data_IF_863701010086
#
_entry.id   IF_863701010086
#
_cell.length_a   1.000
_cell.length_b   1.000
_cell.length_c   1.000
_cell.angle_alpha   90.00
_cell.angle_beta   90.00
_cell.angle_gamma   90.00
#
_symmetry.space_group_name_H-M   'P 1'
#
loop_
_entity.id
_entity.type
_entity.pdbx_description
1 polymer ?
#
# COMPACT_ATOMS: atom_id res chain seq x y z
N UNK A 1 3.66 -4.15 -12.58
CA UNK A 1 4.99 -3.41 -11.67
C UNK A 1 5.37 -2.35 -12.44
N UNK A 2 5.20 -1.18 -11.62
CA UNK A 2 6.43 0.24 -11.50
C UNK A 2 7.14 -0.06 -10.79
N UNK A 3 8.27 -0.96 -10.46
CA UNK A 3 9.22 -1.37 -9.84
C UNK A 3 10.45 -0.05 -10.77
N UNK A 4 10.02 -0.07 -11.83
CA UNK A 4 10.82 0.61 -12.73
C UNK A 4 10.91 2.26 -13.21
N UNK A 5 9.66 2.18 -12.15
CA UNK A 5 9.01 4.07 -12.88
C UNK A 5 9.23 5.00 -11.21
N UNK A 6 9.31 4.10 -10.36
CA UNK A 6 9.14 4.77 -8.65
C UNK A 6 10.50 5.51 -8.43
N UNK A 7 10.77 6.33 -9.10
CA UNK A 7 12.09 7.59 -8.86
C UNK A 7 11.99 8.08 -7.30
N UNK A 8 10.93 7.93 -6.78
CA UNK A 8 11.10 7.98 -5.57
C UNK A 8 11.36 6.88 -4.25
N UNK A 9 12.15 7.46 -3.37
CA UNK A 9 12.22 6.16 -2.41
C UNK A 9 11.20 6.09 -1.25
N UNK A 10 11.38 5.41 -0.42
CA UNK A 10 9.67 5.35 0.74
C UNK A 10 10.34 6.58 1.78
N UNK A 11 11.25 6.88 1.70
CA UNK A 11 11.41 8.51 2.62
C UNK A 11 11.26 9.94 2.06
N UNK A 12 11.53 9.90 0.42
CA UNK A 12 10.71 10.53 -0.19
C UNK A 12 9.25 10.27 -0.33
N UNK A 13 8.48 9.46 0.07
CA UNK A 13 7.16 9.62 -0.26
C UNK A 13 6.89 10.01 1.46
N UNK A 14 7.06 9.47 2.18
CA UNK A 14 6.89 9.97 3.98
C UNK A 14 7.27 11.27 3.74
N UNK A 15 8.69 12.19 3.14
CA UNK A 15 8.15 12.98 3.01
C UNK A 15 7.57 14.36 2.57
N UNK A 16 6.73 13.55 1.69
CA UNK A 16 5.78 14.14 0.94
C UNK A 16 4.22 14.08 2.23
N UNK A 17 4.11 12.75 2.15
CA UNK A 17 3.38 12.62 3.15
C UNK A 17 3.41 13.91 4.61
N UNK A 18 4.37 14.02 4.90
CA UNK A 18 4.15 14.87 5.99
C UNK A 18 4.35 16.12 5.60
N UNK A 19 4.42 16.85 4.61
CA UNK A 19 4.34 18.19 3.80
C UNK A 19 2.85 18.27 3.54
N UNK A 20 2.02 17.26 3.05
CA UNK A 20 0.81 17.27 3.63
C UNK A 20 0.37 17.61 4.31
N UNK A 21 0.78 16.84 5.51
CA UNK A 21 -0.32 16.91 7.00
C UNK A 21 0.20 18.54 7.43
N UNK A 22 1.32 19.12 7.17
CA UNK A 22 1.70 20.69 7.33
C UNK A 22 0.90 21.74 6.39
N UNK A 23 0.28 20.96 5.37
CA UNK A 23 -0.30 22.14 4.67
C UNK A 23 -1.74 21.52 5.00
N UNK A 24 -1.79 20.62 6.17
CA UNK A 24 -3.37 20.46 5.94
C UNK A 24 -4.26 19.66 5.04
N UNK A 25 -3.52 18.98 4.09
CA UNK A 25 -4.07 18.22 3.64
C UNK A 25 -4.40 16.84 3.86
N UNK A 26 -5.42 16.00 3.90
CA UNK A 26 -5.62 14.45 3.96
C UNK A 26 -5.10 13.83 3.15
N UNK A 27 -4.91 13.13 3.66
CA UNK A 27 -4.09 11.71 2.66
C UNK A 27 -4.13 10.14 3.03
N UNK A 28 -4.47 9.37 2.17
CA UNK A 28 -4.69 8.47 2.55
C UNK A 28 -3.51 7.57 1.54
N UNK A 29 -2.91 6.29 2.10
CA UNK A 29 -1.71 5.42 1.95
C UNK A 29 -2.14 3.98 1.24
N UNK A 30 -1.74 4.05 -0.11
CA UNK A 30 -2.22 2.91 -0.60
C UNK A 30 -0.79 1.72 -0.19
N UNK A 31 -1.48 0.80 0.71
CA UNK A 31 -0.20 -0.09 1.00
C UNK A 31 0.42 -1.25 0.15
N UNK A 32 0.68 -1.23 -1.22
CA UNK A 32 0.99 -2.53 -2.30
C UNK A 32 1.93 -1.90 -3.07
N UNK A 33 2.50 -3.27 -3.81
CA UNK A 33 2.54 -4.32 -3.50
C UNK A 33 3.88 -4.40 -1.78
N UNK A 34 3.36 -5.27 -0.81
CA UNK A 34 4.15 -6.08 -0.18
C UNK A 34 4.67 -7.61 -1.12
N UNK A 35 6.00 -7.61 -1.08
CA UNK A 35 6.61 -8.71 -1.96
C UNK A 35 6.62 -9.79 -1.06
N UNK A 36 6.27 -10.75 -1.51
CA UNK A 36 6.65 -12.13 -0.39
C UNK A 36 8.26 -12.21 -0.02
N UNK A 37 8.95 -12.74 1.16
CA UNK A 37 9.77 -12.95 1.39
C UNK A 37 11.32 -12.09 1.47
N UNK A 38 10.68 -11.13 0.74
CA UNK A 38 11.19 -9.76 0.52
C UNK A 38 11.31 -8.85 1.58
N UNK A 39 9.86 -7.94 1.86
CA UNK A 39 9.42 -6.89 2.32
C UNK A 39 7.99 -7.21 3.13
N UNK A 40 8.23 -8.60 3.23
CA UNK A 40 6.55 -9.02 3.85
C UNK A 40 7.12 -9.20 5.74
N UNK A 41 7.73 -8.40 6.27
CA UNK A 41 8.22 -8.72 7.67
C UNK A 41 7.38 -7.71 8.64
N UNK A 42 6.98 -8.24 10.09
CA UNK A 42 6.56 -7.79 10.69
C UNK A 42 7.43 -6.23 10.66
N UNK A 43 8.49 -5.81 11.21
CA UNK A 43 9.11 -5.07 11.75
C UNK A 43 9.01 -3.71 10.41
N UNK A 44 9.30 -4.68 8.89
CA UNK A 44 9.20 -3.12 7.95
C UNK A 44 7.62 -2.80 7.61
N UNK A 45 6.79 -3.73 7.95
CA UNK A 45 5.45 -3.37 8.31
C UNK A 45 5.08 -2.23 9.56
N UNK A 46 5.78 -2.99 10.49
CA UNK A 46 5.45 -1.61 11.71
C UNK A 46 6.14 -0.44 11.74
N UNK A 47 7.61 -0.08 10.82
CA UNK A 47 7.79 1.13 10.52
C UNK A 47 7.21 2.13 9.55
N UNK A 48 6.18 0.68 8.33
CA UNK A 48 5.81 1.98 7.59
C UNK A 48 4.65 2.10 8.45
N UNK A 49 3.90 1.36 8.79
CA UNK A 49 2.42 1.71 9.96
C UNK A 49 2.59 3.26 10.86
N UNK A 50 4.03 3.24 11.56
CA UNK A 50 4.79 4.15 12.31
C UNK A 50 4.85 5.69 11.52
N UNK A 51 5.40 5.27 10.34
CA UNK A 51 5.42 6.20 9.97
C UNK A 51 3.67 6.92 9.20
N UNK A 52 3.27 6.17 8.99
CA UNK A 52 1.74 6.43 8.58
C UNK A 52 1.36 7.31 9.50
N UNK A 53 1.33 6.65 10.54
CA UNK A 53 0.92 7.64 12.20
C UNK A 53 1.58 8.91 12.05
N UNK A 54 3.28 9.01 12.44
CA UNK A 54 3.66 10.20 12.45
C UNK A 54 2.87 11.10 11.37
N UNK A 55 2.77 10.63 9.90
CA UNK A 55 2.74 11.76 8.96
C UNK A 55 0.55 11.94 9.12
N UNK A 56 0.09 11.43 10.02
CA UNK A 56 -1.11 11.79 10.22
C UNK A 56 -2.28 11.33 9.10
N UNK A 57 -2.04 10.41 8.49
CA UNK A 57 -2.87 9.80 7.38
C UNK A 57 -4.29 9.78 7.44
N UNK A 58 -5.22 9.72 6.72
CA UNK A 58 -6.73 9.55 7.47
C UNK A 58 -6.86 7.86 7.09
N UNK A 59 -6.56 7.20 6.49
CA UNK A 59 -6.56 6.01 6.02
C UNK A 59 -5.30 5.33 5.19
N UNK A 60 -5.16 3.62 5.24
CA UNK A 60 -4.19 3.03 4.51
C UNK A 60 -5.26 1.78 4.03
N UNK A 61 -5.23 1.39 2.40
CA UNK A 61 -5.93 0.40 1.58
C UNK A 61 -4.76 -0.34 1.12
N UNK A 62 -5.17 -1.57 1.78
CA UNK A 62 -4.45 -2.78 0.90
C UNK A 62 -5.50 -4.19 0.40
N UNK A 63 -5.25 -4.66 -0.38
CA UNK A 63 -5.97 -5.83 -0.88
C UNK A 63 -5.54 -7.23 -0.37
N UNK A 64 -5.03 -7.37 0.70
CA UNK A 64 -4.02 -8.63 1.06
C UNK A 64 -3.05 -8.01 1.27
N UNK A 65 -1.91 -9.57 1.73
CA UNK A 65 -0.34 -9.07 1.62
C UNK A 65 0.35 -10.11 0.60
N UNK A 66 0.96 -9.35 -0.79
CA UNK A 66 1.28 -9.95 -1.40
C UNK A 66 1.44 -9.26 -2.55
N UNK A 67 1.80 -9.91 -4.09
CA UNK A 67 1.94 -9.17 -5.50
C UNK A 67 1.32 -10.12 -6.69
N UNK A 68 0.83 -9.30 -7.62
CA UNK A 68 -0.14 -10.39 -8.89
C UNK A 68 0.70 -9.95 -9.53
N UNK A 69 1.24 -11.20 -10.54
CA UNK A 69 1.75 -11.33 -11.77
C UNK A 69 0.83 -11.83 -13.02
N UNK A 70 0.36 -10.35 -13.79
CA UNK A 70 0.09 -10.60 -15.18
C UNK A 70 0.93 -10.92 -16.31
N UNK A 71 0.47 -11.14 -17.52
CA UNK A 71 1.15 -11.64 -18.49
C UNK A 71 2.28 -10.54 -18.85
N UNK A 72 3.42 -10.60 -19.20
CA UNK A 72 4.55 -9.67 -18.89
C UNK A 72 5.26 -9.46 -17.54
N UNK A 73 4.14 -8.76 -16.92
CA UNK A 73 4.74 -8.28 -15.75
C UNK A 73 5.96 -9.67 -15.08
N UNK A 74 5.76 -11.25 -15.34
CA UNK A 74 5.98 -12.34 -14.96
C UNK A 74 7.40 -11.83 -14.77
N UNK A 75 7.87 -11.73 -16.10
CA UNK A 75 9.35 -12.10 -16.88
C UNK A 75 9.99 -10.72 -16.45
N UNK A 76 9.48 -10.03 -16.41
CA UNK A 76 9.61 -8.28 -15.95
C UNK A 76 10.14 -8.59 -14.51
N UNK A 77 9.64 -8.97 -13.56
CA UNK A 77 9.67 -9.37 -12.27
C UNK A 77 10.53 -10.20 -11.73
N UNK A 78 10.29 -11.43 -12.29
CA UNK A 78 11.62 -12.53 -12.69
C UNK A 78 13.29 -12.20 -12.98
N UNK A 79 12.89 -11.63 -14.26
CA UNK A 79 14.53 -10.58 -14.60
C UNK A 79 14.91 -9.87 -13.08
N UNK A 80 14.27 -8.62 -12.59
CA UNK A 80 14.58 -8.17 -11.29
C UNK A 80 14.99 -8.89 -10.48
N UNK A 81 14.36 -9.88 -10.01
CA UNK A 81 15.02 -10.72 -9.29
C UNK A 81 15.85 -11.51 -9.20
N UNK A 82 16.30 -11.70 -10.52
CA UNK A 82 17.52 -12.57 -10.43
C UNK A 82 18.96 -11.88 -10.41
N UNK A 83 18.44 -10.34 -10.69
CA UNK A 83 19.49 -8.97 -10.76
C UNK A 83 19.76 -8.69 -9.24
N UNK A 84 18.50 -8.58 -8.35
CA UNK A 84 18.80 -8.12 -7.08
C UNK A 84 18.40 -8.89 -5.97
N UNK A 85 18.16 -9.77 -6.20
CA UNK A 85 17.97 -11.34 -5.28
C UNK A 85 18.42 -12.63 -5.37
N UNK A 86 19.65 -12.66 -5.67
CA UNK A 86 20.03 -14.17 -5.98
C UNK A 86 19.36 -15.26 -5.47
N UNK A 87 18.64 -16.24 -6.15
CA UNK A 87 18.06 -16.83 -5.97
C UNK A 87 16.63 -17.11 -5.56
N UNK A 88 16.27 -15.59 -5.28
CA UNK A 88 14.65 -15.39 -4.62
C UNK A 88 13.90 -15.87 -5.89
N UNK A 89 13.99 -16.32 -7.44
CA UNK A 89 13.52 -16.54 -8.57
C UNK A 89 12.96 -17.94 -8.12
N UNK A 90 13.65 -18.63 -8.30
CA UNK A 90 13.35 -20.28 -7.71
C UNK A 90 12.40 -20.41 -6.78
N UNK A 91 12.77 -19.46 -5.12
CA UNK A 91 11.99 -20.25 -4.48
C UNK A 91 10.30 -19.48 -5.01
N UNK A 92 10.53 -17.97 -5.62
CA UNK A 92 8.59 -17.97 -5.89
C UNK A 92 8.22 -19.04 -6.70
N UNK A 93 9.36 -19.57 -7.98
CA UNK A 93 8.61 -20.52 -8.71
C UNK A 93 8.35 -21.45 -8.13
N UNK A 94 9.21 -22.25 -7.29
CA UNK A 94 8.67 -23.30 -6.31
C UNK A 94 7.19 -23.23 -5.57
N UNK A 95 7.29 -21.83 -5.05
CA UNK A 95 6.25 -21.58 -4.03
C UNK A 95 4.65 -21.51 -4.42
N UNK A 96 5.00 -20.56 -5.84
CA UNK A 96 3.45 -20.45 -6.29
C UNK A 96 3.57 -21.04 -7.58
N UNK A 97 4.34 -20.98 -8.38
CA UNK A 97 4.26 -21.99 -10.13
C UNK A 97 4.10 -20.49 -11.03
N UNK A 98 2.96 -21.01 -11.82
CA UNK A 98 2.48 -19.97 -12.74
C UNK A 98 1.21 -18.83 -11.92
N UNK A 99 1.10 -19.45 -10.41
CA UNK A 99 -0.09 -18.62 -9.93
C UNK A 99 0.12 -17.02 -10.38
N UNK A 100 -1.47 -16.85 -10.18
CA UNK A 100 -1.62 -15.27 -11.02
C UNK A 100 -1.30 -14.22 -9.14
N UNK A 101 -1.96 -14.76 -8.44
CA UNK A 101 -2.09 -13.89 -6.99
C UNK A 101 -1.11 -15.01 -6.28
N UNK A 102 0.05 -14.65 -5.49
CA UNK A 102 0.98 -14.33 -4.56
C UNK A 102 1.40 -14.21 -3.75
N UNK A 103 0.12 -14.51 -2.53
CA UNK A 103 0.15 -14.44 -0.98
C UNK A 103 1.28 -14.47 -0.38
N UNK A 104 1.43 -13.58 0.36
CA UNK A 104 2.59 -13.83 1.56
C UNK A 104 2.54 -14.70 2.44
N UNK A 105 3.23 -15.70 2.44
CA UNK A 105 2.98 -16.74 3.73
C UNK A 105 3.09 -16.16 5.11
N UNK A 106 3.18 -14.60 5.28
CA UNK A 106 3.03 -14.26 6.94
C UNK A 106 1.63 -13.22 6.41
N UNK A 107 1.06 -13.34 5.84
CA UNK A 107 0.22 -12.79 5.60
C UNK A 107 -1.48 -12.95 6.64
N UNK A 108 -1.31 -13.97 7.01
CA UNK A 108 -1.99 -14.55 8.67
C UNK A 108 -1.37 -13.82 10.20
N UNK A 109 -0.33 -13.37 9.81
CA UNK A 109 0.05 -12.45 10.98
C UNK A 109 -0.21 -11.03 10.38
N UNK A 110 0.13 -10.37 9.30
CA UNK A 110 0.47 -9.25 8.68
C UNK A 110 -0.51 -8.38 9.23
N UNK A 111 -1.64 -8.89 8.78
CA UNK A 111 -3.21 -8.41 8.31
C UNK A 111 -3.49 -7.95 9.74
N UNK A 112 -3.76 -9.04 10.82
CA UNK A 112 -4.24 -8.47 12.34
C UNK A 112 -3.08 -7.40 12.56
N UNK A 113 -1.97 -7.21 12.64
CA UNK A 113 -1.08 -6.78 13.15
C UNK A 113 -1.18 -4.94 12.54
N UNK A 114 -1.69 -5.12 11.43
CA UNK A 114 -1.79 -3.55 10.18
C UNK A 114 -3.15 -3.21 10.67
N UNK A 115 -4.40 -3.87 11.28
CA UNK A 115 -5.94 -3.72 11.62
C UNK A 115 -5.62 -2.98 13.23
N UNK A 116 -4.63 -3.88 13.87
CA UNK A 116 -4.71 -3.34 15.31
C UNK A 116 -4.35 -1.75 15.38
N UNK A 117 -2.88 -1.39 14.79
CA UNK A 117 -2.27 -0.66 14.19
C UNK A 117 -2.91 0.51 14.06
N UNK A 118 -3.86 0.14 13.03
CA UNK A 118 -4.87 1.63 12.37
C UNK A 118 -5.56 1.63 13.69
N UNK A 119 -6.41 1.08 14.20
CA UNK A 119 -7.40 0.93 14.95
C UNK A 119 -7.16 1.52 16.05
N UNK A 120 -5.70 1.75 16.20
CA UNK A 120 -5.17 2.38 17.58
C UNK A 120 -4.71 3.49 17.69
N UNK A 121 -4.88 4.03 16.54
CA UNK A 121 -4.65 5.16 16.05
C UNK A 121 -5.74 6.10 14.94
N UNK A 122 -6.64 5.43 15.29
CA UNK A 122 -7.84 5.95 14.40
C UNK A 122 -7.49 5.95 12.98
N UNK A 123 -7.13 5.37 12.08
CA UNK A 123 -7.00 5.72 11.08
C UNK A 123 -7.46 4.60 10.32
N UNK A 124 -8.51 4.76 9.54
CA UNK A 124 -9.26 4.32 8.33
C UNK A 124 -8.33 2.81 7.64
N UNK A 125 -8.97 1.72 7.69
CA UNK A 125 -8.14 0.47 7.51
C UNK A 125 -8.71 -0.04 5.93
N UNK A 126 -10.52 -0.11 6.38
CA UNK A 126 -11.01 -0.67 5.05
C UNK A 126 -10.84 -0.32 4.22
N UNK A 127 -10.96 -0.90 3.13
CA UNK A 127 -11.09 -0.38 1.81
C UNK A 127 -12.10 0.40 1.13
N UNK A 128 -13.37 -0.14 1.79
CA UNK A 128 -14.57 0.67 1.55
C UNK A 128 -14.98 1.98 2.68
N UNK A 129 -14.13 2.02 3.67
CA UNK A 129 -14.65 3.48 4.78
C UNK A 129 -13.39 4.06 4.10
N UNK A 130 -12.02 3.70 3.36
CA UNK A 130 -11.19 4.88 2.71
C UNK A 130 -11.91 5.21 1.47
N UNK A 131 -12.54 4.68 0.48
CA UNK A 131 -13.48 4.56 -0.50
C UNK A 131 -14.41 5.56 -0.30
N UNK A 132 -15.39 5.61 0.43
CA UNK A 132 -15.91 6.68 1.12
C UNK A 132 -15.77 7.70 1.68
N UNK A 133 -14.92 7.88 2.42
CA UNK A 133 -13.69 9.13 2.77
C UNK A 133 -13.74 9.96 1.74
N UNK A 134 -13.18 9.26 0.45
CA UNK A 134 -12.38 9.74 -0.66
C UNK A 134 -13.46 10.36 -1.33
N UNK A 135 -14.67 9.76 -1.80
CA UNK A 135 -15.77 10.20 -2.60
C UNK A 135 -16.87 11.17 -2.25
N UNK A 136 -16.30 11.51 -0.37
CA UNK A 136 -17.15 12.37 0.36
C UNK A 136 -16.98 13.69 0.17
N UNK A 137 -17.51 14.30 -0.50
CA UNK A 137 -16.71 16.09 -0.89
C UNK A 137 -18.18 17.14 -0.28
N UNK A 138 -17.74 17.66 0.98
CA UNK A 138 -18.54 18.76 0.79
C UNK A 138 -19.07 19.48 -0.28
N UNK A 139 -20.42 19.55 -0.71
CA UNK A 139 -21.22 20.96 -1.37
C UNK A 139 -20.55 21.97 -0.91
N UNK A 140 -19.87 22.46 -2.25
CA UNK A 140 -19.26 23.74 -2.49
C UNK A 140 -20.02 24.75 -2.70
N UNK A 141 -21.16 24.48 -3.12
CA UNK A 141 -22.21 25.77 -3.89
C UNK A 141 -23.70 24.92 -3.72
N UNK A 142 -24.66 25.75 -3.20
CA UNK A 142 -26.10 24.96 -3.38
C UNK A 142 -26.25 26.35 -4.66
N UNK A 143 -26.59 25.42 -5.79
CA UNK A 143 -27.08 25.72 -7.02
C UNK A 143 -28.33 26.87 -6.46
N UNK A 144 -28.96 27.74 -6.64
CA UNK A 144 -30.13 28.32 -6.36
C UNK A 144 -31.00 28.23 -7.62
N UNK A 145 -31.95 28.41 -7.32
CA UNK A 145 -32.98 28.32 -8.81
C UNK A 145 -33.02 29.75 -9.30
N UNK A 146 -33.09 29.21 -10.31
CA UNK A 146 -32.69 30.86 -10.96
C UNK A 146 -34.71 31.92 -11.20
N UNK A 147 -35.08 31.08 -10.21
CA UNK A 147 -36.91 31.05 -10.99
C UNK A 147 -37.50 31.24 -9.16
N UNK A 148 -36.43 31.01 -8.17
CA UNK A 148 -37.06 31.77 -7.11
C UNK A 148 -36.76 32.88 -6.51
#
# INVERSE_FOLDING_TARGET
>A
IMLAICFATTKERINVLMKCKEAGIPTVVWLTPILPFINDTADNIKNLLDACVDAGVKGIIFFGIGVTLRDGDREYFYHALDKDFPGMKEKYIRTYGNAYNLPSPNEKMLIPMIVEQCQKAGILCSPDECFAYLHHFPEKYVQRSLFE
#
